data_IF_111374331358
#
_entry.id   IF_111374331358
#
_cell.length_a   1.000
_cell.length_b   1.000
_cell.length_c   1.000
_cell.angle_alpha   90.00
_cell.angle_beta   90.00
_cell.angle_gamma   90.00
#
_symmetry.space_group_name_H-M   'P 1'
#
loop_
_entity.id
_entity.type
_entity.pdbx_description
1 polymer ?
#
# COMPACT_ATOMS: atom_id res chain seq x y z
N UNK A 1 -28.42 22.17 -66.02
CA UNK A 1 -27.17 21.82 -65.52
C UNK A 1 -27.33 21.91 -64.11
N UNK A 2 -27.62 20.79 -63.67
CA UNK A 2 -28.31 21.02 -61.41
C UNK A 2 -27.70 19.79 -61.23
N UNK A 3 -26.75 18.66 -61.77
CA UNK A 3 -26.33 17.63 -61.04
C UNK A 3 -25.02 17.69 -60.39
N UNK A 4 -24.74 18.62 -60.17
CA UNK A 4 -23.24 18.68 -58.73
C UNK A 4 -23.82 19.46 -57.59
N UNK A 5 -25.30 19.64 -57.08
CA UNK A 5 -25.01 19.97 -55.83
C UNK A 5 -25.73 19.04 -54.57
N UNK A 6 -26.46 18.30 -55.06
CA UNK A 6 -26.74 17.07 -54.67
C UNK A 6 -26.08 15.90 -54.33
N UNK A 7 -25.14 15.79 -54.83
CA UNK A 7 -23.73 14.86 -54.49
C UNK A 7 -23.03 15.39 -53.54
N UNK A 8 -22.67 16.72 -53.34
CA UNK A 8 -21.75 17.27 -52.46
C UNK A 8 -22.48 17.31 -50.93
N UNK A 9 -23.56 17.54 -51.41
CA UNK A 9 -24.49 17.37 -49.48
C UNK A 9 -24.69 15.97 -48.82
N UNK A 10 -24.87 14.92 -50.07
CA UNK A 10 -24.96 13.67 -49.93
C UNK A 10 -23.27 13.51 -48.75
N UNK A 11 -21.95 13.41 -49.77
CA UNK A 11 -20.59 13.46 -49.22
C UNK A 11 -20.39 14.51 -47.90
N UNK A 12 -21.44 15.73 -48.01
CA UNK A 12 -21.36 16.07 -46.81
C UNK A 12 -21.84 15.18 -45.06
N UNK A 13 -23.05 14.82 -45.62
CA UNK A 13 -23.64 13.82 -44.43
C UNK A 13 -23.19 12.93 -44.33
N UNK A 14 -22.41 12.03 -45.13
CA UNK A 14 -21.67 11.11 -44.84
C UNK A 14 -20.67 11.45 -43.68
N UNK A 15 -19.49 12.64 -44.50
CA UNK A 15 -18.73 12.60 -43.78
C UNK A 15 -19.15 13.11 -42.30
N UNK A 16 -19.92 13.52 -42.18
CA UNK A 16 -20.54 14.00 -40.61
C UNK A 16 -20.82 12.88 -39.91
N UNK A 17 -21.91 11.89 -40.32
CA UNK A 17 -22.16 10.95 -39.67
C UNK A 17 -20.94 9.99 -39.70
N UNK A 18 -19.58 9.70 -40.29
CA UNK A 18 -18.38 9.76 -39.99
C UNK A 18 -17.74 9.95 -38.77
N UNK A 19 -18.10 11.26 -38.58
CA UNK A 19 -17.21 12.24 -37.40
C UNK A 19 -17.81 11.87 -36.38
N UNK A 20 -19.45 11.76 -36.41
CA UNK A 20 -20.08 11.78 -35.24
C UNK A 20 -19.77 10.05 -34.74
N UNK A 21 -19.44 9.12 -35.51
CA UNK A 21 -19.71 7.46 -35.22
C UNK A 21 -17.87 7.53 -34.86
N UNK A 22 -16.80 8.56 -35.09
CA UNK A 22 -15.91 8.07 -34.63
C UNK A 22 -15.86 9.13 -32.95
N UNK A 23 -16.69 10.01 -32.67
CA UNK A 23 -16.86 10.82 -31.55
C UNK A 23 -17.36 9.66 -30.75
N UNK A 24 -18.43 8.99 -30.88
CA UNK A 24 -18.46 8.01 -30.06
C UNK A 24 -18.06 7.08 -29.72
N UNK A 25 -17.39 6.19 -30.25
CA UNK A 25 -16.32 5.39 -30.32
C UNK A 25 -15.14 5.93 -29.35
N UNK A 26 -14.50 7.14 -29.50
CA UNK A 26 -13.18 7.28 -28.56
C UNK A 26 -14.14 8.01 -27.36
N UNK A 27 -15.55 8.40 -27.04
CA UNK A 27 -16.16 8.64 -25.92
C UNK A 27 -16.47 7.43 -25.05
N UNK A 28 -16.60 6.44 -25.46
CA UNK A 28 -17.38 5.16 -25.41
C UNK A 28 -15.71 4.31 -24.61
N UNK A 29 -14.60 4.49 -25.26
CA UNK A 29 -13.85 4.02 -24.99
C UNK A 29 -13.15 4.77 -23.31
N UNK A 30 -13.23 6.03 -23.67
CA UNK A 30 -12.82 7.03 -22.25
C UNK A 30 -13.79 6.74 -20.99
N UNK A 31 -14.80 6.26 -21.37
CA UNK A 31 -15.92 5.92 -20.28
C UNK A 31 -15.51 4.35 -19.40
N UNK A 32 -15.37 3.87 -20.09
CA UNK A 32 -15.04 2.11 -20.01
C UNK A 32 -13.89 2.49 -19.10
N UNK A 33 -12.83 2.74 -19.60
CA UNK A 33 -11.67 3.27 -18.41
C UNK A 33 -11.97 3.87 -17.31
N UNK A 34 -12.76 5.00 -17.14
CA UNK A 34 -13.15 5.48 -15.77
C UNK A 34 -13.89 4.93 -14.86
N UNK A 35 -15.08 4.31 -15.43
CA UNK A 35 -15.73 3.01 -14.42
C UNK A 35 -14.81 1.95 -14.05
N UNK A 36 -13.86 1.64 -14.95
CA UNK A 36 -12.63 0.68 -14.60
C UNK A 36 -12.17 1.10 -13.17
N UNK A 37 -11.10 2.40 -13.59
CA UNK A 37 -10.56 3.63 -12.37
C UNK A 37 -11.27 3.43 -11.49
N UNK A 38 -12.50 4.26 -11.58
CA UNK A 38 -13.55 4.40 -10.10
C UNK A 38 -13.57 2.72 -9.36
N UNK A 39 -14.28 1.75 -9.97
CA UNK A 39 -14.11 0.67 -9.38
C UNK A 39 -13.09 -0.12 -8.84
N UNK A 40 -11.73 0.24 -9.34
CA UNK A 40 -10.33 -0.28 -8.71
C UNK A 40 -9.77 0.90 -7.37
N UNK A 41 -10.18 1.97 -7.76
CA UNK A 41 -10.39 3.26 -6.44
C UNK A 41 -11.04 2.25 -5.04
N UNK A 42 -12.09 2.04 -5.37
CA UNK A 42 -13.22 1.83 -4.64
C UNK A 42 -12.62 0.49 -4.03
N UNK A 43 -12.34 -0.47 -4.56
CA UNK A 43 -11.69 -1.96 -4.14
C UNK A 43 -10.57 -1.39 -3.46
N UNK A 44 -9.38 -1.01 -3.96
CA UNK A 44 -8.35 -0.38 -3.03
C UNK A 44 -8.63 0.40 -1.72
N UNK A 45 -9.81 1.41 -1.41
CA UNK A 45 -10.58 1.76 -0.24
C UNK A 45 -10.70 1.07 0.92
N UNK A 46 -11.62 -0.40 -0.14
CA UNK A 46 -12.38 -1.73 0.67
C UNK A 46 -10.86 -2.26 1.15
N UNK A 47 -9.76 -2.55 0.65
CA UNK A 47 -8.58 -3.57 0.98
C UNK A 47 -7.96 -2.71 1.94
N UNK A 48 -7.53 -1.35 1.97
CA UNK A 48 -6.89 -0.84 2.91
C UNK A 48 -7.82 -0.77 4.59
N UNK A 49 -9.09 -0.45 3.96
CA UNK A 49 -10.03 -0.65 5.71
C UNK A 49 -9.59 -2.26 5.67
N UNK A 50 -9.92 -3.14 5.12
CA UNK A 50 -10.04 -4.70 5.50
C UNK A 50 -8.36 -4.63 6.22
N UNK A 51 -7.68 -4.24 5.58
CA UNK A 51 -6.04 -4.48 6.62
C UNK A 51 -5.89 -3.77 7.81
N UNK A 52 -6.84 -2.58 7.97
CA UNK A 52 -6.90 -1.69 9.20
C UNK A 52 -7.60 -2.69 10.47
N UNK A 53 -8.90 -3.14 10.32
CA UNK A 53 -9.80 -3.95 10.46
C UNK A 53 -9.85 -5.45 11.01
N UNK A 54 -8.96 -6.28 9.79
CA UNK A 54 -9.22 -7.77 10.28
C UNK A 54 -7.49 -7.63 10.87
N UNK A 55 -7.85 -8.90 12.09
CA UNK A 55 -7.09 -9.61 12.65
C UNK A 55 -6.09 -11.06 11.76
N UNK A 56 -5.02 -10.79 11.41
CA UNK A 56 -4.12 -12.48 11.39
C UNK A 56 -4.38 -13.76 11.49
N UNK A 57 -6.01 -13.81 12.45
CA UNK A 57 -6.38 -14.69 12.90
C UNK A 57 -7.35 -15.38 11.75
N UNK A 58 -8.05 -14.25 11.03
CA UNK A 58 -8.91 -14.48 9.60
C UNK A 58 -8.12 -15.11 8.60
N UNK A 59 -6.69 -14.74 8.50
CA UNK A 59 -5.97 -15.34 7.41
C UNK A 59 -4.85 -16.62 7.73
N UNK A 60 -5.30 -17.38 8.80
CA UNK A 60 -4.45 -18.33 9.35
C UNK A 60 -3.77 -17.82 10.60
N UNK A 61 -3.17 -16.97 11.21
CA UNK A 61 -2.67 -16.03 12.01
C UNK A 61 -1.33 -15.87 11.59
N UNK A 62 -0.47 -15.04 12.92
CA UNK A 62 0.73 -14.69 12.51
C UNK A 62 1.73 -14.81 13.70
N UNK A 63 2.60 -15.79 13.64
CA UNK A 63 3.75 -15.69 14.95
C UNK A 63 4.87 -15.62 14.03
N UNK A 64 6.07 -15.32 15.21
CA UNK A 64 7.32 -15.48 14.68
C UNK A 64 8.41 -15.62 16.01
N UNK A 65 9.48 -16.25 15.90
CA UNK A 65 10.11 -16.36 17.03
C UNK A 65 11.59 -15.06 16.82
N UNK A 66 11.75 -14.77 18.53
CA UNK A 66 12.52 -13.67 18.49
C UNK A 66 14.12 -13.81 18.86
N UNK A 67 14.41 -15.54 18.67
CA UNK A 67 15.83 -16.69 18.44
C UNK A 67 15.64 -16.24 17.27
N UNK A 68 17.02 -16.62 16.33
CA UNK A 68 17.51 -17.49 15.10
C UNK A 68 17.57 -18.91 15.69
N UNK A 69 16.83 -19.23 14.30
CA UNK A 69 16.62 -21.10 14.43
C UNK A 69 17.84 -21.84 14.35
N UNK A 70 19.02 -21.23 14.18
CA UNK A 70 20.18 -21.87 14.85
C UNK A 70 20.10 -21.83 16.62
N UNK A 71 19.90 -20.64 17.28
CA UNK A 71 19.74 -20.68 19.19
C UNK A 71 18.24 -21.53 19.26
N UNK A 72 17.24 -22.23 18.72
CA UNK A 72 15.80 -22.52 19.01
C UNK A 72 15.90 -23.60 19.60
N UNK A 73 16.72 -24.61 19.79
CA UNK A 73 16.48 -26.35 20.63
C UNK A 73 16.72 -26.16 21.82
N UNK A 74 17.12 -24.48 22.51
CA UNK A 74 16.88 -24.71 23.79
C UNK A 74 16.08 -23.81 24.72
N UNK A 75 15.25 -22.98 24.33
CA UNK A 75 14.40 -22.29 24.61
C UNK A 75 12.87 -22.03 23.93
N UNK A 76 12.56 -23.42 23.11
CA UNK A 76 11.38 -22.94 21.83
C UNK A 76 10.32 -22.50 22.50
N UNK A 77 9.63 -22.60 23.79
CA UNK A 77 8.47 -21.99 24.25
C UNK A 77 8.64 -20.48 24.69
N UNK A 78 10.02 -19.30 24.79
CA UNK A 78 9.99 -18.49 25.60
C UNK A 78 9.95 -17.29 24.73
N UNK A 79 9.83 -17.77 23.46
CA UNK A 79 10.34 -16.56 22.26
C UNK A 79 9.65 -16.42 21.53
N UNK A 80 8.59 -17.52 21.11
CA UNK A 80 7.65 -17.60 20.39
C UNK A 80 6.50 -16.39 20.66
N UNK A 81 6.45 -15.10 19.89
CA UNK A 81 5.80 -14.00 19.83
C UNK A 81 4.27 -14.59 18.60
N UNK A 82 3.25 -14.64 19.40
CA UNK A 82 2.06 -14.71 18.76
C UNK A 82 0.84 -13.60 18.88
N UNK A 83 0.81 -13.07 17.60
CA UNK A 83 0.45 -11.57 17.21
C UNK A 83 -0.96 -12.60 16.47
N UNK A 84 -1.68 -13.52 16.49
CA UNK A 84 -3.08 -13.68 15.83
C UNK A 84 -4.13 -12.58 15.81
N UNK A 85 -3.77 -12.03 17.04
CA UNK A 85 -5.43 -11.00 17.91
C UNK A 85 -4.82 -9.68 17.15
N UNK A 86 -3.48 -9.31 16.36
CA UNK A 86 -3.33 -8.14 15.91
C UNK A 86 -3.79 -8.09 14.63
N UNK A 87 -4.23 -6.13 13.88
CA UNK A 87 -5.01 -6.55 13.23
C UNK A 87 -3.68 -6.41 11.86
N UNK A 88 -3.79 -6.60 10.71
CA UNK A 88 -2.38 -6.64 9.23
C UNK A 88 -2.11 -5.29 9.31
N UNK A 89 -2.28 -4.19 9.80
CA UNK A 89 -2.38 -2.63 9.78
C UNK A 89 -1.27 -2.61 11.20
N UNK A 90 -1.31 -3.61 12.23
CA UNK A 90 -0.37 -3.38 13.84
C UNK A 90 0.63 -4.28 13.36
N UNK A 91 0.18 -5.36 12.53
CA UNK A 91 1.46 -5.57 12.31
C UNK A 91 2.90 -5.14 11.69
N UNK A 92 2.43 -4.49 10.35
CA UNK A 92 3.21 -3.47 9.78
C UNK A 92 3.72 -2.86 10.94
N UNK A 93 2.48 -2.04 11.59
CA UNK A 93 2.89 -1.17 12.62
C UNK A 93 4.30 -1.69 13.05
N UNK A 94 3.99 -3.19 14.21
CA UNK A 94 4.81 -3.68 14.59
C UNK A 94 6.61 -4.03 13.88
N UNK A 95 6.11 -4.36 12.71
CA UNK A 95 7.41 -4.46 11.82
C UNK A 95 8.26 -3.53 11.55
N UNK A 96 7.16 -1.97 11.41
CA UNK A 96 8.46 -0.89 11.41
C UNK A 96 8.62 -0.62 12.88
N UNK A 97 8.41 -0.68 13.80
CA UNK A 97 8.83 -0.77 15.56
C UNK A 97 10.32 -0.87 15.39
N UNK A 98 10.41 -2.50 14.55
CA UNK A 98 11.67 -3.51 14.77
C UNK A 98 12.55 -2.97 13.60
N UNK A 99 11.89 -2.69 12.58
CA UNK A 99 12.78 -2.47 11.38
C UNK A 99 13.13 -0.73 11.04
N UNK A 100 12.46 0.24 11.64
CA UNK A 100 12.82 1.80 11.05
C UNK A 100 14.05 2.26 12.06
N UNK A 101 14.47 2.94 10.73
CA UNK A 101 15.98 3.70 10.72
C UNK A 101 15.48 5.13 11.04
N UNK A 102 16.59 5.56 11.91
CA UNK A 102 16.50 6.88 12.23
C UNK A 102 17.99 7.31 11.51
N UNK A 103 17.33 8.74 10.55
CA UNK A 103 18.38 9.25 9.95
C UNK A 103 18.04 10.62 10.58
N UNK A 104 19.67 10.83 10.86
CA UNK A 104 20.20 12.24 11.56
C UNK A 104 20.99 12.71 10.40
N UNK A 105 20.40 13.97 10.13
CA UNK A 105 21.17 14.69 8.89
C UNK A 105 21.57 13.90 7.91
N UNK A 106 22.87 13.56 7.73
CA UNK A 106 23.78 12.80 6.47
C UNK A 106 23.87 11.13 6.98
N UNK A 107 23.83 10.90 8.65
CA UNK A 107 23.45 9.50 8.90
C UNK A 107 23.28 8.78 8.92
N UNK A 108 22.55 7.52 8.80
CA UNK A 108 21.48 6.42 8.69
C UNK A 108 21.42 5.35 9.78
N UNK A 109 21.25 5.61 11.33
CA UNK A 109 21.17 4.87 12.11
C UNK A 109 20.44 3.51 12.11
N UNK A 110 20.55 2.40 11.59
CA UNK A 110 20.15 1.07 11.41
C UNK A 110 19.54 0.44 12.92
N UNK A 111 18.52 1.03 12.92
CA UNK A 111 17.91 -0.35 14.35
C UNK A 111 17.15 -1.47 13.94
N UNK A 112 16.96 -2.04 12.82
CA UNK A 112 16.92 -3.13 12.42
C UNK A 112 17.40 -4.12 12.67
N UNK A 113 16.86 -4.97 13.51
CA UNK A 113 17.25 -6.37 14.08
C UNK A 113 16.46 -7.56 13.95
N UNK A 114 15.65 -7.30 13.01
CA UNK A 114 14.69 -8.15 13.27
C UNK A 114 14.14 -8.49 11.69
N UNK A 115 15.06 -9.14 11.06
CA UNK A 115 14.81 -9.52 9.36
C UNK A 115 13.91 -10.96 9.35
N UNK A 116 13.96 -11.63 10.21
CA UNK A 116 12.80 -12.72 10.10
C UNK A 116 11.51 -12.81 10.49
N UNK A 117 10.36 -11.05 11.53
CA UNK A 117 10.05 -10.61 10.90
C UNK A 117 9.18 -10.12 9.90
N UNK A 118 10.15 -9.39 9.33
CA UNK A 118 9.86 -8.56 8.23
C UNK A 118 9.97 -9.69 6.90
N UNK A 119 10.34 -10.77 6.56
CA UNK A 119 10.71 -11.59 5.90
C UNK A 119 9.16 -12.42 6.00
N UNK A 120 8.90 -12.64 7.27
CA UNK A 120 7.41 -13.88 7.52
C UNK A 120 6.49 -12.75 7.20
N UNK A 121 6.73 -11.65 7.51
CA UNK A 121 5.31 -10.98 7.42
C UNK A 121 5.27 -10.36 6.09
N UNK A 122 5.80 -10.55 5.31
CA UNK A 122 6.28 -10.43 3.81
C UNK A 122 5.42 -11.00 3.04
N UNK A 123 5.89 -12.46 3.19
CA UNK A 123 5.12 -13.81 2.75
C UNK A 123 3.61 -13.85 3.16
N UNK A 124 3.65 -13.70 4.46
CA UNK A 124 2.03 -13.75 5.23
C UNK A 124 1.05 -12.70 4.29
N UNK A 125 1.27 -10.93 4.19
CA UNK A 125 0.87 -10.36 3.52
C UNK A 125 0.68 -10.30 1.97
N UNK A 126 1.84 -11.36 1.35
CA UNK A 126 1.83 -11.18 -0.35
C UNK A 126 0.62 -12.50 -0.39
N UNK A 127 0.27 -13.54 0.45
CA UNK A 127 -0.34 -14.66 0.05
C UNK A 127 -2.05 -14.20 0.77
N UNK A 128 -1.87 -13.28 1.49
CA UNK A 128 -3.15 -12.19 1.47
C UNK A 128 -3.96 -11.65 0.26
N UNK A 129 -2.76 -11.06 -0.23
CA UNK A 129 -3.01 -9.88 -1.43
C UNK A 129 -3.43 -10.73 -2.86
N UNK A 130 -2.16 -11.76 -2.89
CA UNK A 130 -2.46 -12.55 -4.10
C UNK A 130 -3.77 -13.40 -4.28
N UNK A 131 -4.30 -13.79 -3.15
CA UNK A 131 -5.55 -14.20 -3.10
C UNK A 131 -6.77 -13.35 -3.18
N UNK A 132 -6.50 -12.12 -2.53
CA UNK A 132 -8.10 -10.99 -2.56
C UNK A 132 -7.91 -10.01 -3.62
N UNK A 133 -6.88 -9.74 -4.44
CA UNK A 133 -6.68 -8.86 -5.27
C UNK A 133 -5.73 -9.39 -6.47
N UNK A 134 -4.75 -10.18 -6.73
CA UNK A 134 -4.01 -10.82 -8.04
C UNK A 134 -5.15 -10.87 -8.91
N UNK A 135 -6.42 -11.39 -8.35
CA UNK A 135 -7.43 -12.38 -9.53
C UNK A 135 -7.88 -11.07 -10.38
N UNK A 136 -8.00 -10.20 -9.85
CA UNK A 136 -8.36 -9.34 -10.94
C UNK A 136 -7.49 -7.79 -11.34
N UNK A 137 -6.73 -7.46 -10.88
CA UNK A 137 -5.46 -6.65 -10.68
C UNK A 137 -4.12 -7.22 -10.21
N UNK A 138 -3.22 -6.28 -10.99
CA UNK A 138 -1.80 -6.10 -10.25
C UNK A 138 -1.80 -4.90 -9.18
N UNK A 139 -1.05 -5.49 -8.22
CA UNK A 139 -1.47 -4.65 -7.21
C UNK A 139 0.34 -4.70 -6.65
N UNK A 140 0.70 -3.33 -6.07
CA UNK A 140 1.78 -2.78 -4.92
C UNK A 140 1.61 -2.21 -4.21
N UNK A 141 1.72 -2.86 -2.61
CA UNK A 141 1.40 -2.30 -1.46
C UNK A 141 2.70 -1.43 -0.74
N UNK A 142 2.84 -0.27 -0.41
CA UNK A 142 4.23 0.10 0.01
C UNK A 142 3.58 1.10 1.59
N UNK A 143 4.31 0.55 2.63
CA UNK A 143 3.84 1.18 3.87
C UNK A 143 5.35 1.86 4.33
N UNK A 144 5.06 2.84 3.99
CA UNK A 144 6.07 4.30 4.20
C UNK A 144 6.22 4.99 5.88
N UNK A 145 7.24 5.51 7.31
CA UNK A 145 7.14 6.56 7.74
C UNK A 145 7.80 7.76 7.16
N UNK A 146 6.96 8.41 7.38
CA UNK A 146 7.18 9.74 7.27
C UNK A 146 8.06 10.78 8.79
N UNK A 147 8.31 12.02 8.45
CA UNK A 147 9.03 12.61 8.99
C UNK A 147 8.55 13.19 10.33
N UNK A 148 8.94 13.11 11.44
CA UNK A 148 9.10 13.44 12.77
C UNK A 148 8.80 15.04 12.74
N UNK A 149 7.43 15.92 13.10
CA UNK A 149 7.14 17.22 12.43
C UNK A 149 8.26 18.00 13.90
N UNK A 150 9.49 18.95 13.60
CA UNK A 150 9.96 19.54 14.64
C UNK A 150 11.23 19.01 15.33
N UNK A 151 11.97 18.23 14.32
CA UNK A 151 12.96 17.35 15.21
C UNK A 151 13.79 17.10 13.82
N UNK A 152 15.17 17.54 13.64
CA UNK A 152 16.12 17.14 12.65
C UNK A 152 16.56 15.52 12.40
N UNK A 153 15.49 14.63 12.77
CA UNK A 153 15.30 13.32 13.12
C UNK A 153 14.57 12.80 11.84
N UNK A 154 14.82 12.25 10.49
CA UNK A 154 13.26 11.52 9.88
C UNK A 154 13.52 10.32 10.26
N UNK A 155 12.33 9.84 10.72
CA UNK A 155 12.48 8.28 10.74
C UNK A 155 12.02 7.87 9.13
N UNK A 156 12.00 6.55 9.10
CA UNK A 156 12.45 5.78 7.65
C UNK A 156 12.16 4.59 7.86
N UNK A 157 11.25 4.12 7.45
CA UNK A 157 10.86 2.54 7.10
C UNK A 157 10.63 2.93 6.09
N UNK A 158 10.50 1.49 4.84
CA UNK A 158 10.07 1.34 3.93
C UNK A 158 9.86 -0.51 3.82
N UNK A 159 8.90 -0.35 2.89
CA UNK A 159 7.74 -1.96 3.12
C UNK A 159 7.42 -1.95 2.17
N UNK A 160 7.43 -3.13 0.88
CA UNK A 160 6.91 -3.09 -0.29
C UNK A 160 6.84 -4.54 -0.46
N UNK A 161 5.71 -4.34 -0.88
CA UNK A 161 5.28 -5.84 -1.67
C UNK A 161 4.99 -5.84 -3.03
N UNK A 162 4.64 -6.08 -4.04
CA UNK A 162 4.08 -6.42 -5.12
C UNK A 162 3.80 -7.55 -5.93
N UNK A 163 2.66 -7.49 -6.86
CA UNK A 163 2.66 -8.66 -7.30
C UNK A 163 2.28 -7.71 -8.91
N UNK A 164 3.31 -7.28 -9.84
CA UNK A 164 3.32 -6.99 -11.25
C UNK A 164 3.21 -7.79 -12.31
N UNK A 165 2.23 -8.68 -12.87
CA UNK A 165 3.12 -9.17 -14.10
C UNK A 165 3.45 -8.85 -15.20
N UNK A 166 3.79 -9.28 -15.93
CA UNK A 166 4.88 -8.96 -17.36
C UNK A 166 3.93 -8.19 -18.42
N UNK A 167 2.80 -8.16 -18.34
CA UNK A 167 1.77 -7.67 -19.27
C UNK A 167 1.00 -6.64 -18.67
N UNK A 168 1.73 -6.01 -17.38
CA UNK A 168 0.81 -4.85 -17.01
C UNK A 168 1.10 -3.29 -17.22
N UNK A 169 0.27 -3.21 -18.60
CA UNK A 169 0.60 -1.61 -19.05
C UNK A 169 0.01 -0.14 -18.55
N UNK A 170 -1.26 -0.35 -17.27
CA UNK A 170 -1.23 0.59 -17.18
C UNK A 170 -1.60 1.06 -15.58
N UNK A 171 -1.27 1.87 -14.52
CA UNK A 171 -1.77 2.22 -13.04
C UNK A 171 -3.37 2.65 -13.36
N UNK A 172 -4.41 1.89 -12.92
CA UNK A 172 -5.20 2.31 -12.58
C UNK A 172 -5.86 3.48 -11.44
N UNK A 173 -5.56 3.02 -10.32
CA UNK A 173 -5.35 4.07 -9.45
C UNK A 173 -4.38 3.96 -7.90
N UNK A 174 -4.37 4.92 -7.43
CA UNK A 174 -3.62 4.94 -6.55
C UNK A 174 -4.24 4.99 -4.90
N UNK A 175 -4.40 4.59 -3.84
CA UNK A 175 -5.26 4.82 -2.99
C UNK A 175 -4.23 4.85 -1.62
N UNK A 176 -4.16 5.59 -0.05
CA UNK A 176 -3.86 5.81 1.01
C UNK A 176 -3.95 5.71 1.94
N UNK A 177 -3.59 5.17 2.89
CA UNK A 177 -4.60 5.24 4.45
C UNK A 177 -3.11 5.83 5.13
N UNK A 178 -3.67 6.46 5.76
CA UNK A 178 -2.56 7.22 7.18
C UNK A 178 -2.67 6.55 8.31
N UNK A 179 -1.85 6.22 8.68
CA UNK A 179 -1.94 5.54 10.60
C UNK A 179 -1.08 6.18 11.53
N UNK A 180 -1.47 6.93 12.54
CA UNK A 180 -0.40 7.56 13.37
C UNK A 180 0.14 6.62 14.68
N UNK A 181 1.40 6.69 15.06
CA UNK A 181 1.41 5.62 16.13
C UNK A 181 2.52 6.59 17.18
N UNK A 182 1.82 6.17 18.48
CA UNK A 182 2.94 6.59 19.57
C UNK A 182 4.33 5.96 19.27
N UNK A 183 4.73 6.89 19.44
CA UNK A 183 6.67 6.51 19.72
C UNK A 183 6.66 6.12 21.33
N UNK A 184 7.26 5.10 21.86
CA UNK A 184 7.31 4.96 23.33
C UNK A 184 8.93 5.86 23.19
N UNK A 185 9.11 7.09 22.95
CA UNK A 185 10.36 7.62 22.88
C UNK A 185 10.98 7.85 24.53
N UNK A 186 11.22 7.35 24.90
CA UNK A 186 12.20 7.95 26.57
C UNK A 186 12.93 9.01 26.16
N UNK A 187 13.21 9.01 24.62
CA UNK A 187 14.57 9.74 24.67
C UNK A 187 14.81 11.24 24.74
N UNK A 188 13.73 12.02 25.37
CA UNK A 188 13.65 13.12 25.93
C UNK A 188 13.23 13.34 27.25
N UNK A 189 13.41 13.50 28.07
CA UNK A 189 13.41 14.27 29.71
C UNK A 189 13.65 13.25 31.00
N UNK A 190 15.02 13.88 31.25
CA UNK A 190 15.34 14.32 32.82
C UNK A 190 14.72 15.90 33.05
N UNK A 191 13.96 16.13 32.31
CA UNK A 191 13.78 17.49 32.58
C UNK A 191 12.05 17.71 32.38
N UNK A 192 11.04 17.66 34.37
CA UNK A 192 10.25 18.29 34.47
C UNK A 192 9.16 17.12 34.09
N UNK A 193 8.47 16.89 35.40
CA UNK A 193 7.23 16.66 35.65
C UNK A 193 6.35 17.88 34.93
N UNK A 194 5.47 17.37 34.09
CA UNK A 194 4.48 17.96 33.42
C UNK A 194 4.30 16.95 31.77
N UNK A 195 3.69 16.15 31.69
CA UNK A 195 2.92 15.76 30.50
C UNK A 195 4.40 15.44 29.22
N UNK A 196 4.93 14.84 28.77
CA UNK A 196 5.96 14.35 27.97
C UNK A 196 5.01 14.21 26.83
N UNK A 197 5.65 15.60 25.76
CA UNK A 197 4.59 15.06 24.50
C UNK A 197 5.08 14.01 24.07
N UNK A 198 3.54 13.48 23.75
CA UNK A 198 3.91 11.99 22.83
C UNK A 198 4.04 12.01 21.54
N UNK A 199 5.48 12.06 20.73
CA UNK A 199 5.63 12.02 19.40
C UNK A 199 5.35 11.15 18.51
N UNK A 200 4.15 11.42 17.60
CA UNK A 200 3.66 10.83 17.25
C UNK A 200 4.38 10.22 15.51
N UNK A 201 4.76 9.13 15.32
CA UNK A 201 4.88 9.07 14.05
C UNK A 201 3.84 8.68 12.69
N UNK A 202 3.80 8.77 11.58
CA UNK A 202 2.58 9.39 10.49
C UNK A 202 3.37 8.24 9.66
N UNK A 203 2.25 6.99 9.51
CA UNK A 203 2.87 5.80 8.73
C UNK A 203 1.32 5.60 7.59
N UNK A 204 2.19 5.86 6.18
CA UNK A 204 1.67 6.12 5.05
C UNK A 204 1.40 4.61 4.62
N UNK A 205 0.17 3.96 4.61
CA UNK A 205 -0.17 2.47 3.81
C UNK A 205 -0.65 3.32 2.32
N UNK A 206 0.17 3.02 1.16
CA UNK A 206 -0.48 3.39 -0.08
C UNK A 206 -0.79 1.71 -0.44
N UNK A 207 -1.98 1.82 -1.55
CA UNK A 207 -1.93 0.37 -2.16
C UNK A 207 -2.29 1.19 -4.17
N UNK A 208 -1.25 0.72 -4.52
CA UNK A 208 -1.62 0.92 -5.99
C UNK A 208 -2.14 -0.35 -6.84
N UNK A 209 -3.12 -0.15 -7.46
CA UNK A 209 -4.00 -0.92 -8.40
C UNK A 209 -3.29 -0.77 -10.18
N UNK A 210 -3.10 -1.72 -11.13
CA UNK A 210 -2.45 -1.82 -12.39
C UNK A 210 -3.40 -2.92 -12.66
N UNK A 211 -3.57 -2.21 -13.98
CA UNK A 211 -4.67 -3.48 -15.46
C UNK A 211 -3.46 -4.69 -15.44
N UNK A 212 -4.38 -5.13 -15.74
CA UNK A 212 -4.04 -6.96 -16.35
C UNK A 212 -3.88 -6.87 -17.73
#
# INVERSE_FOLDING_TARGET
MSKGSSSIADMLVFALLAMLACSFLTQAGTRDDLLESVYASSFAKNILIAIQNTTSNNFGGFEYSLLSEDLAPMLEKSALRNLRHKTLAQLLIEDAICNMHLRIEKDEVKFGIEQEMDTRLKIFLKKILDNLISPRFGYRLRALAGQLNGVSVGVHFDFEIENLGEDQHRKLCSESVTMCLPLPINLASEASDAGSPKILITFKLNLELWSR
#
